data_IF_509701905806
#
_entry.id   IF_509701905806
#
_cell.length_a   1.000
_cell.length_b   1.000
_cell.length_c   1.000
_cell.angle_alpha   90.00
_cell.angle_beta   90.00
_cell.angle_gamma   90.00
#
_symmetry.space_group_name_H-M   'P 1'
#
loop_
_entity.id
_entity.type
_entity.pdbx_description
1 polymer ?
#
# COMPACT_ATOMS: atom_id res chain seq x y z
N UNK A 1 -10.00 12.72 -5.04
CA UNK A 1 -9.08 12.97 -6.89
C UNK A 1 -7.93 14.02 -5.84
N UNK A 2 -8.21 15.35 -5.99
CA UNK A 2 -6.67 16.19 -5.63
C UNK A 2 -6.07 15.81 -4.25
N UNK A 3 -6.84 15.60 -3.26
CA UNK A 3 -6.12 15.02 -1.66
C UNK A 3 -5.79 13.85 -2.24
N UNK A 4 -5.85 13.26 -2.94
CA UNK A 4 -5.10 11.54 -3.19
C UNK A 4 -3.67 11.80 -3.96
N UNK A 5 -4.06 12.42 -5.46
CA UNK A 5 -2.69 12.97 -6.20
C UNK A 5 -1.83 14.08 -5.48
N UNK A 6 -2.01 14.69 -4.58
CA UNK A 6 -0.88 15.43 -4.03
C UNK A 6 -0.57 14.48 -2.51
N UNK A 7 -0.80 13.53 -2.01
CA UNK A 7 -0.74 12.68 -1.09
C UNK A 7 0.10 11.92 -1.56
N UNK A 8 0.10 11.66 -2.83
CA UNK A 8 0.90 10.44 -3.29
C UNK A 8 2.74 10.84 -4.28
N UNK A 9 1.91 12.51 -4.60
CA UNK A 9 2.99 12.79 -4.84
C UNK A 9 4.52 13.22 -4.01
N UNK A 10 5.97 13.51 -4.54
CA UNK A 10 6.96 14.44 -3.65
C UNK A 10 7.11 15.59 -3.78
N UNK A 11 5.91 16.12 -4.29
CA UNK A 11 5.86 17.81 -4.00
C UNK A 11 6.36 18.54 -2.55
N UNK A 12 6.09 17.11 -1.59
CA UNK A 12 6.70 18.16 -0.11
C UNK A 12 7.90 17.80 0.22
N UNK A 13 8.17 16.43 -0.15
CA UNK A 13 9.05 15.53 0.62
C UNK A 13 10.39 16.19 0.42
N UNK A 14 11.31 16.33 1.66
CA UNK A 14 12.44 16.74 1.66
C UNK A 14 12.22 18.38 1.77
N UNK A 15 11.80 18.82 2.01
CA UNK A 15 11.14 20.72 1.43
C UNK A 15 10.78 21.08 2.80
N UNK A 16 11.88 22.48 3.34
CA UNK A 16 11.36 23.18 4.18
C UNK A 16 9.56 23.70 4.20
N UNK A 17 8.70 23.34 5.09
CA UNK A 17 7.49 23.25 5.02
C UNK A 17 6.49 22.58 3.76
N UNK A 18 7.36 21.37 3.46
CA UNK A 18 6.25 20.48 2.89
C UNK A 18 4.94 20.12 2.76
N UNK A 19 4.59 20.10 4.02
CA UNK A 19 2.90 19.82 4.52
C UNK A 19 2.25 20.86 3.90
N UNK A 20 3.18 22.26 4.42
CA UNK A 20 1.69 23.45 3.72
C UNK A 20 2.09 23.08 2.43
N UNK A 21 3.26 23.01 1.67
CA UNK A 21 3.17 23.10 0.27
C UNK A 21 2.52 22.18 -0.44
N UNK A 22 2.32 21.06 -0.04
CA UNK A 22 1.24 19.40 -0.63
C UNK A 22 -0.44 20.41 -0.25
N UNK A 23 -0.56 20.59 0.94
CA UNK A 23 -2.21 21.29 1.34
C UNK A 23 -2.16 22.70 0.36
N UNK A 24 -1.37 23.30 0.01
CA UNK A 24 -1.52 24.41 -0.91
C UNK A 24 -1.65 24.27 -2.50
N UNK A 25 -0.83 23.27 -2.86
CA UNK A 25 -1.12 22.67 -4.35
C UNK A 25 -2.82 21.56 -4.37
N UNK A 26 -3.17 21.43 -3.27
CA UNK A 26 -4.32 20.74 -3.46
C UNK A 26 -5.42 21.82 -3.39
N UNK A 27 -5.60 23.19 -2.66
CA UNK A 27 -5.92 23.84 -2.67
C UNK A 27 -6.39 24.30 -4.28
N UNK A 28 -5.08 24.60 -4.59
CA UNK A 28 -5.23 24.91 -5.95
C UNK A 28 -5.69 24.07 -7.37
N UNK A 29 -5.20 22.72 -7.32
CA UNK A 29 -5.69 21.43 -8.12
C UNK A 29 -7.21 21.36 -7.94
N UNK A 30 -7.77 21.50 -6.84
CA UNK A 30 -9.20 20.64 -6.79
C UNK A 30 -10.14 21.92 -7.51
N UNK A 31 -10.27 23.37 -7.74
CA UNK A 31 -10.87 24.02 -8.33
C UNK A 31 -10.72 23.56 -9.79
N UNK A 32 -9.39 23.47 -10.32
CA UNK A 32 -8.82 23.26 -11.58
C UNK A 32 -9.68 21.87 -12.01
N UNK A 33 -9.43 21.07 -11.54
CA UNK A 33 -10.29 19.25 -11.59
C UNK A 33 -11.42 19.84 -12.23
N UNK A 34 -12.06 20.66 -11.08
CA UNK A 34 -13.20 20.62 -11.11
C UNK A 34 -13.99 21.47 -12.34
N UNK A 35 -13.23 22.85 -12.72
CA UNK A 35 -13.52 23.34 -14.16
C UNK A 35 -13.35 22.73 -15.58
N UNK A 36 -12.09 21.43 -14.87
CA UNK A 36 -11.96 21.02 -16.47
C UNK A 36 -13.19 20.00 -16.21
N UNK A 37 -13.90 19.44 -15.64
CA UNK A 37 -14.99 18.42 -15.40
C UNK A 37 -16.26 18.97 -15.89
N UNK A 38 -16.33 20.46 -15.62
CA UNK A 38 -17.55 21.25 -15.93
C UNK A 38 -17.64 21.40 -17.42
N UNK A 39 -16.25 21.94 -18.19
CA UNK A 39 -15.74 22.64 -19.37
C UNK A 39 -15.74 21.67 -20.27
N UNK A 40 -15.77 19.47 -20.23
CA UNK A 40 -15.01 18.91 -21.15
C UNK A 40 -13.70 18.68 -21.20
N UNK A 41 -12.47 19.63 -20.21
CA UNK A 41 -11.19 19.38 -20.17
C UNK A 41 -10.41 18.60 -20.10
N UNK A 42 -9.36 17.52 -20.72
CA UNK A 42 -8.81 17.12 -20.08
C UNK A 42 -8.08 17.55 -19.13
N UNK A 43 -7.05 16.50 -18.59
CA UNK A 43 -5.58 16.44 -17.09
C UNK A 43 -5.02 17.43 -18.19
N UNK A 44 -4.83 16.94 -19.25
CA UNK A 44 -3.19 17.97 -20.65
C UNK A 44 -3.76 19.35 -20.22
N UNK A 45 -5.35 19.89 -20.23
CA UNK A 45 -5.94 21.36 -20.04
C UNK A 45 -5.26 22.24 -18.64
N UNK A 46 -5.61 21.10 -17.43
CA UNK A 46 -5.50 21.41 -16.34
C UNK A 46 -4.35 21.82 -16.23
N UNK A 47 -2.68 20.91 -16.43
CA UNK A 47 -1.55 20.82 -16.56
C UNK A 47 -1.18 21.90 -17.34
N UNK A 48 -1.81 22.51 -18.61
CA UNK A 48 -1.47 23.78 -19.13
C UNK A 48 -1.72 24.97 -18.58
N UNK A 49 -2.93 24.93 -18.12
CA UNK A 49 -3.24 25.91 -16.90
C UNK A 49 -2.53 26.16 -15.49
N UNK A 50 -1.62 25.28 -15.24
CA UNK A 50 -1.02 25.63 -13.86
C UNK A 50 0.29 25.60 -14.46
N UNK A 51 0.83 25.17 -15.74
CA UNK A 51 2.18 25.16 -16.67
C UNK A 51 2.52 26.49 -17.29
N UNK A 52 1.23 27.40 -17.19
CA UNK A 52 1.58 28.64 -17.46
C UNK A 52 0.49 29.71 -16.98
N UNK A 53 0.71 29.15 -15.53
CA UNK A 53 0.04 30.23 -14.46
C UNK A 53 -0.75 30.98 -15.18
N UNK A 54 -1.80 30.38 -15.70
CA UNK A 54 -2.95 30.91 -16.58
C UNK A 54 -4.57 30.36 -16.04
N UNK A 55 -4.80 30.76 -15.26
CA UNK A 55 -6.59 29.11 -14.85
C UNK A 55 -7.45 30.36 -15.03
N UNK A 56 -7.67 31.58 -16.06
CA UNK A 56 -8.90 32.65 -16.65
C UNK A 56 -9.66 31.40 -16.92
N UNK A 57 -9.96 30.97 -17.87
CA UNK A 57 -10.13 30.07 -18.69
C UNK A 57 -11.27 28.97 -17.43
N UNK A 58 -10.25 28.36 -16.62
CA UNK A 58 -11.31 27.97 -15.45
C UNK A 58 -11.71 28.48 -14.34
N UNK A 59 -11.30 29.42 -13.95
CA UNK A 59 -12.30 30.58 -13.28
C UNK A 59 -13.33 30.64 -13.63
N UNK A 60 -13.70 31.14 -15.40
CA UNK A 60 -14.79 31.24 -16.39
C UNK A 60 -16.03 29.98 -16.00
N UNK A 61 -15.04 28.87 -15.94
CA UNK A 61 -16.02 27.73 -16.33
C UNK A 61 -16.60 27.53 -14.91
N UNK A 62 -16.11 27.81 -13.44
CA UNK A 62 -16.31 27.91 -12.14
C UNK A 62 -17.72 28.84 -12.33
N UNK A 63 -17.36 30.03 -12.67
CA UNK A 63 -18.30 31.04 -12.10
C UNK A 63 -19.85 30.74 -13.14
N UNK A 64 -19.32 30.55 -14.35
CA UNK A 64 -20.90 29.96 -15.33
C UNK A 64 -21.77 29.02 -14.82
N UNK A 65 -20.39 27.77 -14.14
CA UNK A 65 -21.56 26.68 -13.36
C UNK A 65 -22.01 26.59 -12.34
N UNK A 66 -21.95 28.22 -11.53
CA UNK A 66 -22.48 28.67 -10.54
C UNK A 66 -21.76 28.09 -9.15
N UNK A 67 -20.18 27.63 -9.23
CA UNK A 67 -19.55 26.68 -8.43
C UNK A 67 -18.27 27.82 -7.57
N UNK A 68 -19.60 28.64 -6.80
CA UNK A 68 -19.18 30.17 -6.15
C UNK A 68 -17.62 29.74 -5.67
N UNK A 69 -18.02 28.96 -4.33
CA UNK A 69 -16.41 28.15 -3.86
C UNK A 69 -15.24 27.79 -4.49
N UNK A 70 -15.32 26.93 -5.05
CA UNK A 70 -14.26 26.85 -6.03
C UNK A 70 -13.99 27.58 -6.66
N UNK A 71 -14.56 29.09 -7.73
CA UNK A 71 -14.23 30.00 -8.03
C UNK A 71 -13.38 30.79 -7.24
N UNK A 72 -14.04 31.15 -5.61
CA UNK A 72 -13.09 31.75 -4.44
C UNK A 72 -11.88 31.41 -4.33
N UNK A 73 -11.84 30.02 -3.79
CA UNK A 73 -10.68 29.44 -4.26
C UNK A 73 -9.51 30.03 -5.37
N UNK A 74 -10.08 29.51 -6.26
CA UNK A 74 -8.89 29.60 -7.34
C UNK A 74 -8.60 31.25 -7.12
N UNK A 75 -9.62 32.22 -7.20
CA UNK A 75 -9.26 33.83 -7.25
C UNK A 75 -7.75 33.60 -6.08
N UNK A 76 -8.67 33.04 -5.10
CA UNK A 76 -7.68 34.02 -3.81
C UNK A 76 -6.25 33.04 -4.01
N UNK A 77 -5.77 32.26 -4.67
CA UNK A 77 -4.52 31.70 -5.28
C UNK A 77 -3.82 32.46 -6.36
N UNK A 78 -4.94 32.50 -7.65
CA UNK A 78 -4.56 33.33 -8.42
C UNK A 78 -3.96 34.68 -8.53
N UNK A 79 -4.93 35.33 -8.00
CA UNK A 79 -5.15 36.81 -8.34
C UNK A 79 -4.60 37.70 -6.55
N UNK A 80 -4.99 36.76 -5.31
CA UNK A 80 -4.69 37.48 -3.97
C UNK A 80 -3.29 37.08 -3.44
N UNK A 81 -3.01 35.88 -3.51
CA UNK A 81 -1.47 35.16 -3.24
C UNK A 81 -0.47 36.02 -3.67
N UNK A 82 0.46 36.38 -2.54
CA UNK A 82 1.87 37.35 -2.97
C UNK A 82 3.05 36.62 -4.24
N UNK A 83 3.40 37.09 -4.93
CA UNK A 83 3.76 36.41 -6.23
C UNK A 83 4.74 35.36 -5.83
N UNK A 84 5.82 35.64 -4.86
CA UNK A 84 6.71 34.57 -4.70
C UNK A 84 6.03 33.43 -4.14
N UNK A 85 5.10 33.40 -3.37
CA UNK A 85 4.14 32.57 -2.49
C UNK A 85 3.15 31.76 -3.78
N UNK A 86 2.77 32.29 -4.89
CA UNK A 86 1.62 31.88 -5.68
C UNK A 86 2.61 31.09 -7.25
N UNK A 87 3.84 31.73 -7.12
CA UNK A 87 4.84 31.02 -7.70
C UNK A 87 5.48 29.31 -6.99
N UNK A 88 5.19 29.54 -5.62
CA UNK A 88 6.03 28.14 -5.12
C UNK A 88 4.95 27.23 -5.39
N UNK A 89 3.05 27.99 -5.27
CA UNK A 89 2.55 26.63 -5.37
C UNK A 89 2.03 26.40 -6.39
N UNK A 90 2.33 27.36 -7.52
CA UNK A 90 2.19 26.35 -8.80
C UNK A 90 3.20 25.55 -9.64
N UNK A 91 4.37 26.10 -8.73
CA UNK A 91 5.13 24.95 -8.79
C UNK A 91 5.70 23.81 -8.56
N UNK A 92 4.31 23.53 -7.12
CA UNK A 92 4.38 22.38 -6.45
C UNK A 92 3.33 21.40 -6.76
N UNK A 93 1.97 21.94 -7.90
CA UNK A 93 1.11 21.88 -8.51
C UNK A 93 2.02 20.98 -9.66
N UNK A 94 2.65 21.31 -10.31
CA UNK A 94 3.32 20.94 -11.70
C UNK A 94 3.81 19.79 -11.30
N UNK A 95 4.44 19.58 -10.24
CA UNK A 95 5.14 18.21 -9.74
C UNK A 95 3.98 17.23 -9.53
N UNK A 96 2.89 17.54 -9.09
CA UNK A 96 2.06 16.52 -9.23
C UNK A 96 1.54 15.84 -10.43
N UNK A 97 1.50 16.88 -11.61
CA UNK A 97 0.49 16.63 -12.99
C UNK A 97 2.24 16.15 -13.75
N UNK A 98 3.50 15.80 -13.11
CA UNK A 98 4.36 15.36 -14.08
C UNK A 98 4.46 13.97 -14.77
N UNK A 99 3.28 13.03 -14.15
CA UNK A 99 2.80 11.90 -15.01
C UNK A 99 2.09 12.79 -16.20
N UNK A 100 1.52 13.58 -16.46
CA UNK A 100 0.60 14.09 -17.65
C UNK A 100 1.90 14.75 -18.51
N UNK A 101 3.06 15.15 -18.44
CA UNK A 101 3.89 15.57 -19.32
C UNK A 101 3.99 14.99 -20.72
N UNK A 102 4.08 13.48 -20.52
CA UNK A 102 4.78 13.05 -21.92
C UNK A 102 2.97 13.01 -22.60
N UNK A 103 3.46 13.07 -24.45
CA UNK A 103 3.03 13.42 -25.16
C UNK A 103 2.09 12.37 -25.53
N UNK A 104 2.68 10.52 -25.41
CA UNK A 104 1.48 9.62 -24.60
C UNK A 104 0.66 9.74 -23.72
N UNK A 105 0.68 10.24 -22.58
CA UNK A 105 -0.42 10.68 -21.60
C UNK A 105 -1.14 12.04 -22.12
N UNK A 106 -0.86 12.70 -22.85
CA UNK A 106 -1.76 14.07 -23.34
C UNK A 106 -2.23 13.36 -24.66
N UNK A 107 -2.12 12.38 -25.70
CA UNK A 107 -3.29 11.86 -26.27
C UNK A 107 -4.33 10.86 -25.49
N UNK A 108 -3.80 10.70 -24.24
CA UNK A 108 -4.42 9.01 -23.81
C UNK A 108 -5.61 10.34 -23.02
N UNK A 109 -5.05 11.11 -22.45
CA UNK A 109 -6.29 12.01 -21.89
C UNK A 109 -7.37 12.44 -22.35
N UNK A 110 -7.10 12.28 -23.53
CA UNK A 110 -8.42 13.52 -24.84
C UNK A 110 -9.34 12.55 -24.64
N UNK A 111 -9.87 11.16 -24.27
CA UNK A 111 -10.52 9.93 -24.34
C UNK A 111 -11.03 9.75 -23.31
N UNK A 112 -11.80 9.80 -22.62
CA UNK A 112 -12.26 8.74 -21.57
C UNK A 112 -12.47 7.09 -21.62
N UNK A 113 -11.83 6.62 -21.32
CA UNK A 113 -11.67 5.28 -21.21
C UNK A 113 -11.83 4.56 -20.41
N UNK A 114 -12.36 4.96 -19.36
CA UNK A 114 -12.90 4.22 -18.20
C UNK A 114 -14.01 4.82 -17.07
N UNK A 115 -14.74 4.43 -16.28
CA UNK A 115 -15.98 4.98 -15.98
C UNK A 115 -15.89 4.31 -14.53
N UNK A 116 -15.85 4.26 -13.38
CA UNK A 116 -16.01 4.01 -12.10
C UNK A 116 -17.06 3.36 -11.68
N UNK A 117 -18.02 3.75 -12.42
CA UNK A 117 -19.46 4.12 -11.73
C UNK A 117 -19.74 2.64 -12.39
N UNK A 118 -19.78 2.47 -13.94
CA UNK A 118 -19.52 1.36 -14.36
C UNK A 118 -18.85 -0.31 -14.17
N UNK A 119 -17.83 0.40 -13.84
CA UNK A 119 -16.97 -0.70 -13.44
C UNK A 119 -17.14 -1.45 -11.85
N UNK A 120 -17.81 -0.53 -10.90
CA UNK A 120 -17.99 -1.29 -9.72
C UNK A 120 -19.09 -1.91 -9.44
N UNK A 121 -20.14 -1.45 -11.06
CA UNK A 121 -21.58 -2.65 -10.93
C UNK A 121 -21.04 -4.15 -11.92
N UNK A 122 -19.72 -3.94 -12.86
CA UNK A 122 -19.33 -5.16 -13.32
C UNK A 122 -18.32 -6.34 -12.28
N UNK A 123 -17.71 -7.10 -13.85
CA UNK A 123 -17.32 -8.08 -13.05
C UNK A 123 -16.08 -7.87 -13.57
N UNK A 124 -15.35 -6.70 -14.39
CA UNK A 124 -13.95 -6.52 -14.80
C UNK A 124 -13.34 -6.60 -13.56
N UNK A 125 -11.75 -6.10 -14.13
CA UNK A 125 -10.76 -6.33 -13.49
C UNK A 125 -9.78 -5.37 -14.34
N UNK A 126 -9.40 -4.42 -13.27
CA UNK A 126 -8.04 -3.26 -13.60
C UNK A 126 -6.88 -3.65 -12.88
N UNK A 127 -5.77 -4.15 -14.32
CA UNK A 127 -4.66 -3.89 -14.04
C UNK A 127 -3.75 -2.84 -13.50
N UNK A 128 -2.65 -2.73 -12.40
CA UNK A 128 -2.00 -1.15 -12.73
C UNK A 128 -1.08 -2.35 -12.65
N UNK A 129 0.21 -1.54 -13.38
CA UNK A 129 1.63 -1.58 -14.05
C UNK A 129 2.41 -0.34 -13.92
N UNK A 130 3.18 -0.12 -12.67
CA UNK A 130 3.82 1.13 -12.81
C UNK A 130 5.31 0.37 -13.11
N UNK A 131 6.08 0.78 -14.18
CA UNK A 131 7.76 0.16 -14.08
C UNK A 131 8.26 0.95 -12.72
N UNK A 132 9.17 0.10 -11.98
CA UNK A 132 9.80 0.81 -10.82
C UNK A 132 10.66 1.97 -11.07
N UNK A 133 11.18 2.17 -11.90
CA UNK A 133 11.46 3.53 -12.28
C UNK A 133 11.07 4.91 -12.48
N UNK A 134 9.40 4.51 -12.66
CA UNK A 134 8.48 5.18 -12.93
C UNK A 134 7.27 5.47 -11.74
N UNK A 135 7.55 4.72 -10.56
CA UNK A 135 6.48 4.59 -9.84
C UNK A 135 6.15 5.82 -8.85
N UNK A 136 7.56 6.75 -8.76
CA UNK A 136 7.24 8.25 -8.50
C UNK A 136 6.79 9.32 -9.09
N UNK A 137 7.12 8.82 -10.17
CA UNK A 137 6.32 9.83 -11.02
C UNK A 137 4.75 9.64 -11.56
N UNK A 138 4.49 8.17 -11.22
CA UNK A 138 2.91 7.91 -11.75
C UNK A 138 2.19 7.39 -10.58
N UNK A 139 2.56 7.31 -9.11
CA UNK A 139 2.01 7.41 -7.57
C UNK A 139 1.04 8.82 -7.83
N UNK A 140 1.03 10.03 -8.21
CA UNK A 140 -0.11 10.57 -7.97
C UNK A 140 -1.39 10.15 -8.98
N UNK A 141 -1.06 9.54 -9.93
CA UNK A 141 -1.99 9.23 -11.02
C UNK A 141 -2.71 7.86 -10.71
N UNK A 142 -1.88 6.62 -10.18
CA UNK A 142 -2.26 5.88 -9.35
C UNK A 142 -3.44 5.91 -8.18
N UNK A 143 -2.77 6.86 -7.54
CA UNK A 143 -3.66 7.62 -6.36
C UNK A 143 -4.83 7.65 -6.95
N UNK A 144 -5.25 8.59 -7.39
CA UNK A 144 -6.48 9.33 -8.45
C UNK A 144 -7.24 8.48 -8.48
N UNK A 145 -6.96 7.24 -9.42
CA UNK A 145 -7.70 6.56 -10.00
C UNK A 145 -8.26 5.43 -8.92
N UNK A 146 -7.61 5.00 -7.94
CA UNK A 146 -7.90 4.00 -6.77
C UNK A 146 -9.06 4.94 -5.90
N UNK A 147 -8.75 6.36 -5.77
CA UNK A 147 -9.87 6.79 -5.29
C UNK A 147 -11.06 7.19 -5.98
N UNK A 148 -10.75 7.54 -7.17
CA UNK A 148 -12.24 7.17 -7.82
C UNK A 148 -12.88 6.28 -7.87
N UNK A 149 -12.44 5.04 -7.63
CA UNK A 149 -13.29 3.92 -7.88
C UNK A 149 -13.58 3.48 -6.35
N UNK A 150 -12.64 3.97 -4.97
CA UNK A 150 -13.17 3.88 -3.95
C UNK A 150 -14.52 4.71 -3.57
N UNK A 151 -14.68 6.48 -4.24
CA UNK A 151 -15.65 6.81 -4.17
C UNK A 151 -16.97 6.00 -4.66
N UNK A 152 -16.79 5.79 -6.43
CA UNK A 152 -17.85 5.30 -6.71
C UNK A 152 -18.11 3.76 -6.24
N UNK A 153 -17.00 2.89 -5.54
CA UNK A 153 -17.42 1.79 -4.36
C UNK A 153 -18.63 1.80 -3.37
N UNK A 154 -17.97 3.42 -2.95
CA UNK A 154 -19.19 3.55 -1.61
C UNK A 154 -20.72 4.18 -2.17
N UNK A 155 -20.29 5.00 -3.16
CA UNK A 155 -21.31 5.35 -3.86
C UNK A 155 -22.57 4.35 -3.74
N UNK A 156 -21.90 3.29 -4.70
CA UNK A 156 -22.40 1.73 -5.46
C UNK A 156 -23.59 0.94 -3.66
N UNK A 157 -22.52 1.08 -2.75
CA UNK A 157 -22.67 -0.06 -1.77
C UNK A 157 -23.63 0.62 -0.64
N UNK A 158 -23.91 2.08 -1.20
CA UNK A 158 -25.43 2.92 -0.63
C UNK A 158 -26.44 3.16 -1.38
N UNK A 159 -26.90 2.35 -2.39
CA UNK A 159 -27.72 2.44 -3.03
C UNK A 159 -28.55 1.11 -3.16
N UNK A 160 -29.70 0.82 -3.04
CA UNK A 160 -30.80 0.32 -2.88
C UNK A 160 -30.52 -1.29 -4.02
N UNK A 161 -29.46 -1.18 -5.33
CA UNK A 161 -28.78 -2.41 -5.74
C UNK A 161 -28.48 -3.05 -5.56
N UNK A 162 -27.18 -2.25 -4.19
CA UNK A 162 -26.11 -3.31 -3.72
C UNK A 162 -26.55 -4.45 -2.92
N UNK A 163 -27.81 -4.22 -2.03
CA UNK A 163 -28.71 -4.93 -1.64
C UNK A 163 -29.43 -5.74 -2.13
N UNK A 164 -29.77 -5.46 -3.28
CA UNK A 164 -30.60 -6.41 -3.95
C UNK A 164 -29.91 -7.58 -4.49
N UNK A 165 -28.79 -6.97 -5.08
CA UNK A 165 -27.23 -7.89 -6.25
C UNK A 165 -26.44 -8.78 -5.44
N UNK A 166 -26.53 -9.23 -4.30
CA UNK A 166 -25.48 -9.49 -3.13
C UNK A 166 -24.02 -9.35 -3.89
N UNK A 167 -24.17 -8.36 -4.66
CA UNK A 167 -22.66 -8.16 -5.64
C UNK A 167 -21.64 -8.40 -4.72
N UNK A 168 -20.38 -8.91 -5.03
CA UNK A 168 -19.38 -8.73 -4.59
C UNK A 168 -18.38 -7.54 -4.16
N UNK A 169 -17.52 -7.66 -3.14
CA UNK A 169 -16.43 -6.60 -2.62
C UNK A 169 -15.79 -6.01 -3.59
N UNK A 170 -15.77 -4.58 -4.42
CA UNK A 170 -14.55 -4.60 -4.92
C UNK A 170 -13.10 -5.00 -4.08
N UNK A 171 -12.01 -5.69 -4.53
CA UNK A 171 -11.02 -6.00 -3.83
C UNK A 171 -9.54 -5.44 -4.64
N UNK A 172 -8.82 -4.39 -3.52
CA UNK A 172 -7.76 -3.80 -4.11
C UNK A 172 -6.68 -4.66 -3.73
N UNK A 173 -6.04 -5.41 -4.48
CA UNK A 173 -4.60 -5.79 -4.39
C UNK A 173 -3.70 -5.28 -4.70
N UNK A 174 -3.04 -4.43 -3.71
CA UNK A 174 -1.74 -3.61 -3.33
C UNK A 174 -0.83 -4.59 -2.94
N UNK A 175 0.37 -4.94 -4.34
CA UNK A 175 1.39 -5.92 -4.06
C UNK A 175 2.54 -4.70 -3.42
N UNK A 176 2.75 -3.29 -3.74
CA UNK A 176 3.52 -2.61 -3.36
C UNK A 176 2.87 -1.44 -3.01
N UNK A 177 2.01 -1.43 -2.12
CA UNK A 177 1.33 -0.49 -1.72
C UNK A 177 2.67 0.83 -1.35
N UNK A 178 3.09 1.01 -0.27
CA UNK A 178 4.14 2.01 -0.27
C UNK A 178 4.55 2.70 -1.32
N UNK A 179 4.91 2.24 -2.42
CA UNK A 179 5.74 2.70 -3.96
C UNK A 179 4.40 3.03 -4.83
N UNK A 180 4.01 1.98 -5.47
CA UNK A 180 2.95 1.97 -6.59
C UNK A 180 1.63 3.54 -6.11
N UNK A 181 0.79 3.36 -4.85
CA UNK A 181 -0.28 4.00 -4.25
C UNK A 181 -0.32 4.61 -3.16
N UNK A 182 0.69 4.93 -2.70
CA UNK A 182 1.06 5.69 -1.18
C UNK A 182 -0.35 6.42 -0.89
N UNK A 183 -1.03 5.69 -0.66
CA UNK A 183 -2.25 6.47 -0.29
C UNK A 183 -2.19 6.77 0.92
N UNK A 184 -1.95 8.46 1.42
CA UNK A 184 -2.19 9.01 2.75
C UNK A 184 -3.33 8.34 3.60
N UNK A 185 -4.45 8.55 2.88
CA UNK A 185 -5.69 7.81 3.90
C UNK A 185 -6.00 6.24 3.90
N UNK A 186 -4.71 5.82 3.73
CA UNK A 186 -5.03 3.73 3.52
C UNK A 186 -5.77 4.08 4.75
N UNK A 187 -5.27 4.26 6.33
CA UNK A 187 -5.44 3.81 7.61
C UNK A 187 -7.21 4.39 7.67
N UNK A 188 -7.55 5.04 7.16
CA UNK A 188 -9.38 5.32 7.05
C UNK A 188 -9.91 4.83 6.49
N UNK A 189 -9.30 4.29 4.80
CA UNK A 189 -10.02 3.59 4.12
C UNK A 189 -9.91 1.97 4.56
N UNK A 190 -9.18 1.66 5.37
CA UNK A 190 -9.16 0.16 5.41
C UNK A 190 -9.73 0.15 6.83
N UNK A 191 -10.36 1.44 7.48
CA UNK A 191 -11.27 1.06 9.06
C UNK A 191 -12.61 1.22 8.60
N UNK A 192 -13.03 1.93 6.82
CA UNK A 192 -14.57 1.83 6.72
C UNK A 192 -14.60 0.81 5.68
N UNK A 193 -13.76 0.23 5.01
CA UNK A 193 -13.67 -0.83 3.81
C UNK A 193 -14.81 -1.43 4.12
N UNK A 194 -14.84 -2.26 5.34
CA UNK A 194 -15.80 -3.27 5.53
C UNK A 194 -16.94 -3.16 5.42
N UNK A 195 -17.48 -2.20 5.87
CA UNK A 195 -18.80 -1.64 5.83
C UNK A 195 -19.27 -0.72 4.41
N UNK A 196 -18.80 -0.64 3.37
CA UNK A 196 -19.08 0.20 2.26
C UNK A 196 -18.70 -1.19 0.88
N UNK A 197 -18.75 -2.14 0.97
CA UNK A 197 -18.34 -2.98 -0.28
C UNK A 197 -16.93 -2.79 -0.86
N UNK A 198 -15.40 -2.56 0.23
CA UNK A 198 -14.50 -2.52 -0.02
C UNK A 198 -13.86 -3.58 0.31
N UNK A 199 -12.94 -4.36 -0.46
CA UNK A 199 -11.81 -5.32 0.87
C UNK A 199 -10.30 -4.72 0.13
N UNK A 200 -9.89 -4.41 1.44
CA UNK A 200 -8.11 -4.16 1.01
C UNK A 200 -7.38 -5.31 1.13
N UNK A 201 -6.52 -5.69 0.49
CA UNK A 201 -5.66 -6.38 0.55
C UNK A 201 -4.31 -5.33 -0.07
N UNK A 202 -3.39 -5.27 1.18
CA UNK A 202 -2.23 -4.28 1.08
C UNK A 202 -0.92 -5.46 1.49
N UNK A 203 -0.18 -5.09 0.64
CA UNK A 203 1.64 -6.03 0.78
C UNK A 203 2.39 -5.07 0.68
N UNK A 204 3.35 -5.14 1.94
CA UNK A 204 4.37 -4.59 2.21
C UNK A 204 5.65 -5.42 2.54
N UNK A 205 6.71 -5.32 2.37
CA UNK A 205 7.99 -6.00 2.18
C UNK A 205 8.84 -5.63 3.35
N UNK A 206 8.42 -4.85 3.92
CA UNK A 206 8.96 -4.17 5.48
C UNK A 206 7.97 -3.37 6.07
N UNK A 207 7.54 -3.39 7.26
CA UNK A 207 6.73 -2.53 7.88
C UNK A 207 7.72 -1.11 8.38
N UNK A 208 8.83 -1.28 8.38
CA UNK A 208 9.59 0.15 8.17
C UNK A 208 9.18 0.63 6.63
N UNK A 209 8.95 0.56 5.87
CA UNK A 209 8.39 1.05 4.53
C UNK A 209 6.99 2.06 5.43
N UNK A 210 6.43 1.32 5.85
CA UNK A 210 5.10 1.75 6.42
C UNK A 210 4.92 2.95 7.21
N UNK A 211 5.75 2.28 8.01
CA UNK A 211 6.29 3.80 9.36
C UNK A 211 7.07 5.15 8.17
N UNK A 212 8.01 4.88 7.34
CA UNK A 212 8.50 6.23 6.85
C UNK A 212 7.29 6.57 6.13
N UNK A 213 6.34 5.64 4.97
CA UNK A 213 5.19 6.42 4.80
C UNK A 213 4.37 6.70 5.31
N UNK A 214 3.31 6.60 6.40
CA UNK A 214 2.43 7.06 7.14
C UNK A 214 2.62 7.10 8.64
N UNK A 215 4.10 7.37 9.01
CA UNK A 215 4.73 7.61 10.84
C UNK A 215 3.31 6.59 11.37
N UNK A 216 3.44 7.47 12.70
CA UNK A 216 2.39 6.99 13.40
C UNK A 216 1.45 6.39 13.32
N UNK A 217 0.81 6.89 12.23
CA UNK A 217 -0.83 5.83 11.77
C UNK A 217 0.09 4.16 11.38
N UNK A 218 1.39 4.18 11.24
CA UNK A 218 1.57 3.16 10.73
C UNK A 218 1.63 1.87 11.68
N UNK A 219 1.76 1.87 12.99
CA UNK A 219 2.22 1.14 14.30
C UNK A 219 0.71 0.79 14.62
N UNK A 220 -0.31 1.13 13.89
CA UNK A 220 -1.87 0.57 14.06
C UNK A 220 -1.92 -0.77 12.85
N UNK A 221 -1.33 -0.88 12.02
CA UNK A 221 -1.59 -1.48 10.72
C UNK A 221 -1.69 -3.22 11.43
N UNK A 222 -1.10 -3.67 12.37
CA UNK A 222 -0.96 -4.72 12.79
C UNK A 222 -2.62 -4.51 13.58
N UNK A 223 -3.32 -4.07 13.91
CA UNK A 223 -4.28 -3.92 14.77
C UNK A 223 -5.76 -3.85 13.07
N UNK A 224 -5.40 -2.52 12.41
CA UNK A 224 -6.02 -2.22 11.42
C UNK A 224 -6.52 -3.68 11.12
N UNK A 225 -5.44 -4.29 9.98
CA UNK A 225 -5.75 -5.39 8.99
C UNK A 225 -6.00 -6.52 9.60
N UNK A 226 -7.68 -6.71 9.96
CA UNK A 226 -8.42 -7.80 10.74
C UNK A 226 -7.75 -9.76 10.08
N UNK A 227 -6.69 -9.92 9.13
CA UNK A 227 -6.08 -10.67 8.89
C UNK A 227 -4.57 -10.37 8.05
N UNK A 228 -3.54 -11.12 9.03
CA UNK A 228 -1.75 -10.52 8.41
C UNK A 228 -1.48 -12.25 7.56
N UNK A 229 -0.96 -12.07 6.29
CA UNK A 229 -0.13 -13.34 6.31
C UNK A 229 1.40 -13.01 6.18
N UNK A 230 1.98 -13.46 7.04
CA UNK A 230 3.29 -12.68 7.09
C UNK A 230 4.31 -14.26 6.93
N UNK A 231 5.00 -13.57 5.44
CA UNK A 231 6.04 -14.48 4.69
C UNK A 231 7.46 -14.27 5.74
N UNK A 232 8.35 -15.02 5.62
CA UNK A 232 9.38 -15.93 5.83
C UNK A 232 10.18 -14.59 5.75
N UNK A 233 11.87 -14.16 6.15
CA UNK A 233 12.66 -13.29 5.55
C UNK A 233 13.01 -11.97 6.56
N UNK A 234 11.63 -11.85 7.59
CA UNK A 234 11.80 -10.80 8.37
C UNK A 234 13.16 -9.82 9.26
N UNK A 235 14.15 -9.20 9.10
CA UNK A 235 14.58 -8.88 9.70
C UNK A 235 14.26 -7.70 10.66
N UNK A 236 13.65 -7.30 10.75
CA UNK A 236 12.87 -5.66 11.91
C UNK A 236 12.38 -6.46 13.11
N UNK A 237 13.36 -6.32 13.76
CA UNK A 237 13.24 -6.67 15.43
C UNK A 237 12.16 -6.63 15.59
N UNK A 238 11.51 -4.85 15.50
CA UNK A 238 10.23 -4.74 16.09
C UNK A 238 8.82 -5.25 15.92
N UNK A 239 8.98 -5.51 14.33
CA UNK A 239 7.88 -6.38 13.84
C UNK A 239 7.86 -7.89 14.01
N UNK A 240 9.03 -8.37 14.70
CA UNK A 240 9.26 -9.69 14.72
C UNK A 240 8.11 -10.18 16.43
N UNK A 241 8.89 -8.56 17.19
CA UNK A 241 8.26 -8.83 18.80
C UNK A 241 7.17 -8.35 18.84
N UNK A 242 6.26 -7.46 17.92
CA UNK A 242 5.17 -7.39 17.77
C UNK A 242 3.91 -8.81 17.59
N UNK A 243 5.04 -9.31 16.22
CA UNK A 243 4.04 -10.36 16.00
C UNK A 243 4.21 -11.37 16.74
N UNK A 244 5.43 -11.73 17.24
CA UNK A 244 5.05 -13.01 18.66
C UNK A 244 4.36 -12.27 19.98
N UNK A 245 3.92 -11.43 20.58
CA UNK A 245 2.86 -10.57 21.37
C UNK A 245 1.65 -10.61 20.89
N UNK A 246 1.29 -10.48 19.43
CA UNK A 246 0.32 -10.52 18.92
C UNK A 246 -0.50 -12.52 18.89
N UNK A 247 0.79 -13.15 18.51
CA UNK A 247 0.88 -14.83 18.64
C UNK A 247 0.23 -15.00 20.25
N UNK A 248 0.50 -14.70 21.20
CA UNK A 248 0.87 -14.18 22.61
C UNK A 248 1.65 -15.47 23.38
N UNK A 249 1.02 -15.79 24.24
CA UNK A 249 2.13 -16.63 25.33
C UNK A 249 1.05 -18.22 25.88
N UNK A 250 1.80 -18.94 26.15
CA UNK A 250 1.42 -20.13 27.04
C UNK A 250 2.38 -20.47 28.37
N UNK A 251 1.39 -21.06 29.33
CA UNK A 251 2.01 -21.63 29.96
C UNK A 251 2.32 -22.98 30.03
N UNK A 252 4.10 -23.13 29.46
CA UNK A 252 4.34 -24.44 29.19
C UNK A 252 5.04 -25.52 30.45
N UNK A 253 4.48 -26.25 30.66
CA UNK A 253 4.46 -27.59 31.35
C UNK A 253 6.06 -28.04 31.41
N UNK A 254 6.76 -27.99 32.48
CA UNK A 254 8.40 -28.57 32.38
C UNK A 254 8.15 -29.88 33.49
N UNK A 255 8.83 -30.43 33.13
CA UNK A 255 8.67 -32.23 34.17
C UNK A 255 10.43 -32.25 33.94
N UNK A 256 10.70 -31.64 35.38
CA UNK A 256 12.10 -32.44 35.70
C UNK A 256 12.40 -33.50 36.51
N UNK A 257 13.26 -34.19 36.41
CA UNK A 257 13.63 -35.63 36.35
C UNK A 257 14.77 -35.59 37.39
N UNK A 258 15.04 -35.67 38.53
CA UNK A 258 16.20 -35.97 39.33
C UNK A 258 16.25 -37.15 39.46
N UNK A 259 17.05 -38.26 39.49
CA UNK A 259 17.76 -39.42 40.14
C UNK A 259 19.36 -39.21 40.98
N UNK A 260 18.97 -39.68 42.27
CA UNK A 260 20.16 -39.64 42.92
C UNK A 260 20.54 -41.22 43.74
N UNK A 261 21.86 -41.32 43.13
CA UNK A 261 21.94 -42.78 43.74
C UNK A 261 23.30 -42.13 44.96
N UNK A 262 22.95 -42.54 46.32
CA UNK A 262 24.02 -42.42 47.32
C UNK A 262 24.42 -43.69 47.98
N UNK A 263 25.53 -43.93 47.98
CA UNK A 263 26.31 -44.92 48.69
C UNK A 263 26.44 -44.72 49.88
N UNK A 264 26.05 -45.12 51.09
CA UNK A 264 26.43 -44.88 52.53
C UNK A 264 27.22 -46.30 52.92
N UNK A 265 28.38 -46.03 53.54
CA UNK A 265 29.35 -47.17 54.21
C UNK A 265 29.68 -46.93 55.66
N UNK A 266 29.23 -47.11 56.26
CA UNK A 266 28.92 -47.35 58.21
C UNK A 266 30.14 -48.36 58.36
N UNK A 267 30.91 -47.79 59.05
CA UNK A 267 31.98 -48.03 59.93
C UNK A 267 31.48 -48.34 61.43
N UNK A 268 31.82 -49.52 62.39
CA UNK A 268 31.50 -49.89 63.26
C UNK A 268 32.25 -50.82 63.86
N UNK A 269 32.58 -50.79 65.66
CA UNK A 269 33.00 -51.68 66.27
C UNK A 269 32.26 -52.72 66.97
N UNK A 270 32.66 -54.07 67.22
CA UNK A 270 33.63 -54.49 66.66
C UNK A 270 32.76 -54.89 65.09
N UNK A 271 34.01 -54.21 64.01
CA UNK A 271 34.28 -54.52 62.88
C UNK A 271 33.53 -55.18 62.00
N UNK A 272 31.80 -54.36 61.58
CA UNK A 272 31.18 -54.77 60.27
C UNK A 272 31.42 -53.50 59.52
N UNK A 273 31.50 -53.76 58.09
CA UNK A 273 31.46 -52.86 57.03
C UNK A 273 30.03 -52.88 56.52
N UNK A 274 29.30 -51.90 56.56
CA UNK A 274 28.05 -52.31 55.96
C UNK A 274 27.89 -51.26 54.77
N UNK A 275 27.27 -51.64 53.78
CA UNK A 275 27.04 -50.81 52.39
C UNK A 275 25.92 -50.94 52.11
N UNK A 276 25.24 -49.87 52.31
CA UNK A 276 23.62 -49.55 51.74
C UNK A 276 23.73 -48.77 50.55
N UNK A 277 23.09 -49.00 49.63
CA UNK A 277 23.19 -48.20 48.03
C UNK A 277 21.30 -47.86 48.37
N UNK A 278 21.73 -46.64 48.43
CA UNK A 278 19.85 -45.97 48.14
C UNK A 278 20.23 -44.83 46.52
N UNK A 279 18.96 -45.47 45.88
CA UNK A 279 18.37 -44.57 45.05
C UNK A 279 16.81 -43.73 45.07
N UNK A 280 17.13 -42.74 44.84
CA UNK A 280 15.91 -41.90 44.54
C UNK A 280 15.75 -41.15 43.60
N UNK A 281 14.63 -41.56 43.28
CA UNK A 281 14.03 -40.73 41.92
C UNK A 281 12.97 -39.34 42.21
N UNK A 282 12.91 -38.25 41.94
CA UNK A 282 12.09 -37.44 42.07
C UNK A 282 11.75 -36.65 40.78
N UNK A 283 10.19 -36.46 40.69
CA UNK A 283 10.05 -35.84 39.67
C UNK A 283 9.22 -34.53 40.08
N UNK A 284 9.26 -32.97 39.65
CA UNK A 284 8.98 -31.98 39.56
C UNK A 284 8.19 -31.87 38.47
N UNK A 285 7.01 -30.62 38.93
CA UNK A 285 6.51 -30.62 37.83
C UNK A 285 6.49 -28.56 38.20
N UNK A 286 6.72 -28.44 37.14
CA UNK A 286 7.10 -26.33 36.91
C UNK A 286 6.54 -26.05 35.84
N UNK A 287 5.81 -24.86 35.96
CA UNK A 287 5.11 -24.09 34.62
C UNK A 287 5.81 -22.89 34.49
N UNK A 288 5.76 -22.95 33.25
CA UNK A 288 6.93 -21.28 33.01
C UNK A 288 5.75 -20.83 32.01
N UNK A 289 5.95 -19.66 31.96
CA UNK A 289 5.05 -18.38 31.14
C UNK A 289 6.09 -18.42 29.92
N UNK A 290 5.91 -18.59 28.62
CA UNK A 290 6.87 -18.51 27.06
C UNK A 290 5.40 -17.54 26.40
N UNK A 291 6.58 -17.22 25.04
CA UNK A 291 5.80 -16.94 23.89
C UNK A 291 5.44 -18.31 23.21
N UNK A 292 4.51 -18.35 22.72
CA UNK A 292 3.76 -19.55 21.72
C UNK A 292 4.87 -19.76 20.90
N UNK A 293 5.23 -18.53 20.14
CA UNK A 293 6.42 -18.82 18.69
C UNK A 293 7.27 -17.12 19.19
N UNK A 294 8.48 -17.39 19.44
CA UNK A 294 9.60 -16.43 19.85
C UNK A 294 9.53 -15.80 18.22
N UNK A 295 10.52 -14.66 18.63
CA UNK A 295 10.85 -13.51 17.40
C UNK A 295 11.84 -14.44 16.67
N UNK A 296 12.51 -15.16 17.41
CA UNK A 296 13.62 -16.16 16.54
C UNK A 296 12.98 -17.00 15.69
N UNK A 297 11.84 -17.58 16.11
CA UNK A 297 11.42 -18.81 15.97
C UNK A 297 10.81 -18.05 14.52
N UNK A 298 9.75 -16.77 14.33
CA UNK A 298 9.61 -15.97 13.41
C UNK A 298 9.92 -15.72 12.26
N UNK A 299 11.16 -15.12 12.86
CA UNK A 299 12.50 -15.06 11.92
C UNK A 299 13.09 -16.19 10.96
N UNK A 300 12.81 -17.33 11.68
CA UNK A 300 13.33 -18.48 10.91
C UNK A 300 11.79 -19.49 9.95
N UNK A 301 10.75 -19.06 9.76
CA UNK A 301 10.14 -19.90 9.24
C UNK A 301 10.45 -19.84 8.09
N UNK A 302 9.97 -21.22 8.03
CA UNK A 302 10.29 -22.17 6.62
C UNK A 302 10.14 -21.29 5.80
N UNK A 303 11.08 -21.45 4.17
CA UNK A 303 10.17 -20.77 2.73
C UNK A 303 9.62 -21.08 2.29
N UNK A 304 8.49 -22.54 2.33
CA UNK A 304 7.61 -22.74 1.96
C UNK A 304 6.27 -22.62 2.67
N UNK A 305 6.30 -21.43 3.68
CA UNK A 305 5.53 -21.28 4.94
C UNK A 305 5.09 -20.14 4.99
N UNK A 306 3.77 -19.70 5.46
CA UNK A 306 3.73 -18.06 6.00
C UNK A 306 3.02 -18.53 7.61
N UNK A 307 2.97 -17.43 7.97
CA UNK A 307 2.11 -17.40 9.38
C UNK A 307 1.03 -16.67 9.14
N UNK A 308 -0.08 -17.07 9.39
CA UNK A 308 -1.47 -16.37 9.23
C UNK A 308 -2.01 -15.75 10.74
N UNK A 309 -2.25 -14.88 10.40
CA UNK A 309 -2.97 -14.34 12.09
C UNK A 309 -4.15 -13.47 11.65
N UNK A 310 -4.92 -14.06 12.77
CA UNK A 310 -6.83 -13.53 12.33
C UNK A 310 -7.40 -13.97 13.97
N UNK A 311 -7.91 -12.60 14.29
CA UNK A 311 -9.01 -12.61 15.28
C UNK A 311 -8.28 -13.55 15.84
N UNK A 312 -6.82 -13.08 16.77
CA UNK A 312 -6.59 -14.04 17.76
C UNK A 312 -6.23 -15.90 17.61
N UNK A 313 -6.34 -16.22 16.47
CA UNK A 313 -6.21 -17.33 16.21
C UNK A 313 -4.78 -17.08 15.11
N UNK A 314 -3.55 -18.16 15.50
CA UNK A 314 -2.65 -17.83 14.34
C UNK A 314 -2.59 -19.36 14.16
N UNK A 315 -1.83 -19.76 12.50
CA UNK A 315 -1.55 -21.11 11.93
C UNK A 315 -0.81 -20.48 11.26
N UNK A 316 0.37 -22.08 10.96
CA UNK A 316 1.11 -21.91 9.93
C UNK A 316 0.79 -22.82 8.84
N UNK A 317 0.57 -22.23 7.46
CA UNK A 317 0.21 -22.22 6.09
C UNK A 317 1.15 -22.79 5.36
N UNK A 318 1.11 -23.48 4.73
CA UNK A 318 2.25 -24.09 3.54
C UNK A 318 1.72 -23.27 2.23
N UNK A 319 3.03 -22.33 2.06
CA UNK A 319 2.73 -21.68 0.17
C UNK A 319 3.27 -22.77 -0.31
N UNK A 320 2.38 -22.21 -1.38
CA UNK A 320 2.27 -23.12 -2.94
C UNK A 320 2.32 -22.16 -4.09
N UNK A 321 3.42 -22.63 -5.02
CA UNK A 321 3.39 -21.95 -6.23
C UNK A 321 2.47 -21.95 -7.04
N UNK A 322 2.17 -20.35 -7.43
CA UNK A 322 0.96 -19.94 -8.17
C UNK A 322 1.02 -20.76 -9.74
N UNK A 323 2.38 -20.84 -10.18
CA UNK A 323 2.74 -21.67 -11.61
C UNK A 323 2.55 -23.20 -11.64
N UNK A 324 2.13 -23.92 -10.16
CA UNK A 324 2.42 -25.19 -10.21
C UNK A 324 1.35 -25.95 -9.58
N UNK A 325 0.63 -25.01 -8.64
CA UNK A 325 -0.30 -25.28 -7.76
C UNK A 325 -1.84 -25.15 -7.74
N UNK A 326 -2.65 -26.41 -7.98
CA UNK A 326 -4.09 -26.12 -8.68
C UNK A 326 -4.46 -25.35 -7.63
N UNK A 327 -5.72 -23.96 -7.82
CA UNK A 327 -6.11 -23.96 -9.05
C UNK A 327 -5.63 -23.29 -10.26
N UNK A 328 -4.28 -22.73 -10.12
CA UNK A 328 -3.91 -21.36 -10.55
C UNK A 328 -3.37 -21.67 -12.32
N UNK A 329 -2.93 -22.73 -12.09
CA UNK A 329 -2.90 -23.62 -13.46
C UNK A 329 -3.90 -23.65 -14.94
N UNK A 330 -4.61 -24.14 -13.81
CA UNK A 330 -6.70 -24.24 -14.39
C UNK A 330 -6.69 -23.12 -14.76
N UNK A 331 -6.36 -21.90 -14.02
CA UNK A 331 -7.12 -20.78 -14.32
C UNK A 331 -6.65 -19.94 -15.17
N UNK A 332 -5.12 -19.73 -15.30
CA UNK A 332 -3.95 -19.21 -16.42
C UNK A 332 -4.22 -19.91 -17.44
N UNK A 333 -4.77 -21.12 -17.74
CA UNK A 333 -4.86 -21.88 -18.60
C UNK A 333 -6.08 -21.41 -20.14
N UNK A 334 -6.61 -20.60 -18.79
CA UNK A 334 -8.61 -19.74 -19.69
C UNK A 334 -8.24 -18.59 -19.66
N UNK A 335 -7.05 -18.16 -19.21
CA UNK A 335 -6.64 -16.68 -19.68
C UNK A 335 -6.93 -16.06 -20.91
N UNK A 336 -7.37 -15.19 -21.26
CA UNK A 336 -7.76 -15.18 -23.14
C UNK A 336 -6.38 -14.88 -23.95
N UNK A 337 -6.69 -15.81 -24.64
CA UNK A 337 -5.22 -15.76 -25.74
C UNK A 337 -5.39 -14.78 -26.55
N UNK A 338 -5.85 -13.76 -26.63
CA UNK A 338 -6.67 -12.21 -27.28
C UNK A 338 -6.59 -11.33 -26.56
N UNK A 339 -5.59 -10.35 -26.68
CA UNK A 339 -5.95 -8.64 -25.91
C UNK A 339 -6.51 -8.16 -26.81
N UNK A 340 -8.14 -7.74 -27.01
CA UNK A 340 -8.29 -6.41 -27.99
C UNK A 340 -7.76 -5.13 -27.09
N UNK A 341 -6.68 -4.26 -28.55
CA UNK A 341 -6.03 -2.87 -27.60
C UNK A 341 -6.93 -2.27 -27.63
N UNK A 342 -7.48 -1.40 -26.60
CA UNK A 342 -8.46 -0.51 -26.64
C UNK A 342 -7.82 0.77 -26.17
N UNK A 343 -6.44 0.56 -26.69
CA UNK A 343 -5.53 2.01 -26.83
C UNK A 343 -4.62 2.19 -28.04
N UNK A 344 -4.50 2.80 -28.76
CA UNK A 344 -3.85 2.96 -30.01
C UNK A 344 -2.25 2.17 -29.59
N UNK A 345 -1.53 2.07 -30.59
CA UNK A 345 -0.05 1.16 -30.51
C UNK A 345 0.64 1.92 -29.46
N UNK A 346 1.21 1.32 -27.98
CA UNK A 346 1.96 2.06 -27.10
C UNK A 346 3.83 1.82 -27.72
N UNK A 347 3.96 3.10 -28.20
CA UNK A 347 5.47 3.20 -28.33
C UNK A 347 5.96 3.72 -27.37
N UNK A 348 6.60 2.40 -26.67
CA UNK A 348 7.46 3.35 -25.59
C UNK A 348 8.63 3.98 -26.33
N UNK A 349 9.63 5.09 -25.86
CA UNK A 349 10.73 5.42 -26.77
C UNK A 349 11.61 4.41 -26.34
N UNK A 350 12.41 3.59 -27.06
CA UNK A 350 13.38 2.85 -27.41
C UNK A 350 14.79 3.38 -26.24
N UNK A 351 14.91 2.71 -25.55
CA UNK A 351 16.32 2.99 -24.60
C UNK A 351 17.78 3.39 -25.41
N UNK A 352 17.59 2.90 -26.52
CA UNK A 352 18.50 3.09 -27.67
C UNK A 352 18.77 4.79 -28.01
N UNK A 353 18.12 5.53 -28.21
CA UNK A 353 17.94 6.94 -28.78
C UNK A 353 18.61 8.20 -28.04
N UNK A 354 19.53 7.35 -27.03
CA UNK A 354 20.67 8.44 -26.21
C UNK A 354 22.04 7.89 -26.72
N UNK A 355 22.55 7.76 -27.88
CA UNK A 355 23.52 7.57 -28.75
C UNK A 355 24.17 8.35 -30.12
N UNK A 356 23.30 9.21 -30.41
CA UNK A 356 23.72 9.95 -31.73
C UNK A 356 23.83 11.34 -31.20
N UNK A 357 24.72 12.24 -30.65
CA UNK A 357 25.06 13.46 -31.11
C UNK A 357 26.25 13.35 -32.56
N UNK A 358 26.28 14.33 -32.92
CA UNK A 358 26.85 14.33 -34.19
C UNK A 358 28.41 14.80 -34.96
N UNK A 359 28.25 13.89 -35.64
CA UNK A 359 29.56 14.43 -36.53
C UNK A 359 31.15 15.14 -36.28
N UNK A 360 32.04 14.36 -35.80
CA UNK A 360 33.66 15.09 -36.11
C UNK A 360 33.30 14.41 -37.80
N UNK A 361 33.46 15.57 -38.75
CA UNK A 361 33.71 15.13 -40.12
C UNK A 361 35.38 15.20 -40.07
N UNK A 362 35.84 14.49 -41.20
CA UNK A 362 37.34 13.64 -41.21
C UNK A 362 38.23 15.23 -41.91
N UNK A 363 39.24 15.88 -41.47
CA UNK A 363 39.89 16.61 -42.59
C UNK A 363 40.69 17.51 -41.19
N UNK A 364 42.44 17.30 -41.43
CA UNK A 364 43.93 16.89 -42.16
C UNK A 364 44.67 16.86 -41.35
#
# INVERSE_FOLDING_TARGET
MADAMVGASSAGEGVENGTYWSESAKTLLAPLLHAAALCGKSISDVRRWVARVDVVEAGRALEAAGADAAADDLDAIAARTEERERSSIFASSRIVLNAYGSDQAAKRSKKQNFDADEFVRSVDTVYITAPSHLQNILAPLVAGLLEEIRDATYRFARSSQYAAQHSPAVLWALDEVANIAPLKRLPGIVSEAGGQGLQVMACLQDLSQARTRWGTAAEGFLSLFGTKVVFPGIGDRATLEALSTMVGDWDRPYLGYSANTGTTTTYGYPTGRSEGRTTGEARSHTTQREAKISAAELANIPSDHALVVRSGHYSLVRTTPFYSASPWPSVLAKAPDRVVDHGGADVLPDPQVRASAPGEGPRS
#
